data_IF_352804205023
#
_entry.id   IF_352804205023
#
_cell.length_a   1.000
_cell.length_b   1.000
_cell.length_c   1.000
_cell.angle_alpha   90.00
_cell.angle_beta   90.00
_cell.angle_gamma   90.00
#
_symmetry.space_group_name_H-M   'P 1'
#
loop_
_entity.id
_entity.type
_entity.pdbx_description
1 polymer ?
#
# COMPACT_ATOMS: atom_id res chain seq x y z
N UNK A 1 -5.77 -4.94 -6.76
CA UNK A 1 -4.44 -5.54 -7.43
C UNK A 1 -3.95 -5.96 -6.41
N UNK A 2 -3.58 -5.48 -4.90
CA UNK A 2 -3.11 -5.44 -3.78
C UNK A 2 -2.74 -6.49 -3.42
N UNK A 3 -4.19 -7.17 -3.17
CA UNK A 3 -4.43 -8.34 -2.62
C UNK A 3 -3.51 -9.58 -3.50
N UNK A 4 -3.30 -9.45 -4.40
CA UNK A 4 -2.14 -10.57 -5.14
C UNK A 4 -0.75 -10.20 -5.01
N UNK A 5 -0.26 -9.00 -4.89
CA UNK A 5 0.80 -8.40 -4.61
C UNK A 5 1.61 -8.51 -3.28
N UNK A 6 0.66 -8.23 -2.25
CA UNK A 6 1.48 -7.66 -1.24
C UNK A 6 0.90 -8.62 -0.08
N UNK A 7 0.00 -10.11 0.10
CA UNK A 7 0.23 -11.14 0.73
C UNK A 7 1.19 -11.77 0.98
N UNK A 8 2.06 -12.20 -0.21
CA UNK A 8 3.19 -13.16 -0.41
C UNK A 8 4.21 -12.52 0.28
N UNK A 9 4.29 -11.22 0.54
CA UNK A 9 5.29 -10.23 0.52
C UNK A 9 5.04 -10.07 1.98
N UNK A 10 3.94 -10.22 2.77
CA UNK A 10 3.73 -9.27 3.76
C UNK A 10 3.49 -10.71 5.25
N UNK A 11 3.25 -11.83 4.63
CA UNK A 11 3.06 -13.04 5.42
C UNK A 11 4.49 -13.36 6.71
N UNK A 12 5.13 -12.72 6.21
CA UNK A 12 6.55 -13.25 7.43
C UNK A 12 6.59 -12.50 8.19
N UNK A 13 5.92 -11.06 8.57
CA UNK A 13 6.11 -10.02 9.51
C UNK A 13 5.28 -10.46 10.82
N UNK A 14 5.01 -10.31 11.73
CA UNK A 14 4.01 -10.34 12.73
C UNK A 14 2.66 -9.02 12.80
N UNK A 15 3.40 -8.49 12.43
CA UNK A 15 2.31 -6.86 12.27
C UNK A 15 3.01 -5.68 11.30
N UNK A 16 1.86 -5.47 10.42
CA UNK A 16 1.78 -4.67 8.92
C UNK A 16 1.03 -3.32 9.33
N UNK A 17 1.64 -2.27 9.06
CA UNK A 17 0.50 -0.90 8.95
C UNK A 17 0.61 -0.88 7.88
N UNK A 18 -0.54 -0.75 7.27
CA UNK A 18 -1.18 0.12 6.34
C UNK A 18 -1.36 1.62 6.45
N UNK A 19 -1.02 2.80 5.83
CA UNK A 19 -0.95 3.79 5.37
C UNK A 19 -1.11 4.26 4.40
N UNK A 20 -2.86 4.81 4.18
CA UNK A 20 -3.44 5.00 2.96
C UNK A 20 -3.51 6.84 3.43
N UNK A 21 -3.64 7.28 2.33
CA UNK A 21 -4.02 8.70 1.86
C UNK A 21 -5.60 8.66 2.53
N UNK A 22 -5.59 9.18 3.61
CA UNK A 22 -7.11 9.91 4.03
C UNK A 22 -7.66 10.26 2.78
N UNK A 23 -7.34 11.41 1.53
CA UNK A 23 -7.91 11.80 0.64
C UNK A 23 -8.53 10.98 -0.12
N UNK A 24 -8.45 9.27 0.10
CA UNK A 24 -8.44 8.24 -1.22
C UNK A 24 -9.30 7.61 -0.92
N UNK A 25 -9.81 7.56 0.27
CA UNK A 25 -10.89 6.97 1.33
C UNK A 25 -12.56 7.47 0.80
N UNK A 26 -13.13 7.66 -0.96
CA UNK A 26 -14.12 8.35 -1.24
C UNK A 26 -16.12 7.50 -0.73
N UNK A 27 -15.47 6.76 0.20
CA UNK A 27 -16.58 5.84 0.22
C UNK A 27 -16.41 5.39 2.07
N UNK A 28 -17.47 5.15 2.46
CA UNK A 28 -17.59 5.21 4.05
C UNK A 28 -17.47 4.00 4.93
N UNK A 29 -16.99 2.92 3.99
CA UNK A 29 -16.53 1.67 4.08
C UNK A 29 -15.46 1.19 4.09
N UNK A 30 -14.59 2.14 5.20
CA UNK A 30 -13.53 2.49 5.05
C UNK A 30 -12.83 0.71 5.39
N UNK A 31 -13.18 -0.21 6.01
CA UNK A 31 -12.25 -1.20 6.67
C UNK A 31 -12.02 -2.69 6.02
N UNK A 32 -12.99 -2.67 4.06
CA UNK A 32 -13.49 -3.77 3.69
C UNK A 32 -11.86 -4.25 2.68
N UNK A 33 -10.76 -3.16 2.99
CA UNK A 33 -9.67 -3.62 2.57
C UNK A 33 -8.95 -4.26 3.19
N UNK A 34 -8.92 -3.97 4.85
CA UNK A 34 -8.55 -4.79 5.66
C UNK A 34 -8.65 -5.70 5.89
N UNK A 35 -9.89 -5.99 6.11
CA UNK A 35 -10.31 -6.97 6.73
C UNK A 35 -10.64 -8.49 4.93
N UNK A 36 -10.46 -7.73 4.05
CA UNK A 36 -9.63 -8.58 2.75
C UNK A 36 -8.66 -8.64 2.86
N UNK A 37 -7.90 -8.53 3.53
CA UNK A 37 -6.16 -8.76 3.37
C UNK A 37 -6.24 -9.56 4.59
N UNK A 38 -6.49 -9.02 5.22
CA UNK A 38 -6.61 -9.85 6.98
C UNK A 38 -7.31 -11.74 6.77
N UNK A 39 -8.34 -11.59 6.34
CA UNK A 39 -9.18 -13.09 5.96
C UNK A 39 -8.33 -13.59 5.24
N UNK A 40 -7.79 -12.95 3.93
CA UNK A 40 -6.92 -13.76 2.88
C UNK A 40 -5.91 -14.44 3.83
N UNK A 41 -4.88 -13.39 4.73
CA UNK A 41 -3.64 -14.05 4.86
C UNK A 41 -3.26 -14.87 6.36
N UNK A 42 -4.98 -14.83 7.03
CA UNK A 42 -5.02 -15.79 7.96
C UNK A 42 -5.28 -17.36 7.54
N UNK A 43 -6.75 -17.40 6.13
CA UNK A 43 -7.36 -18.56 5.62
C UNK A 43 -6.56 -18.86 4.42
N UNK A 44 -6.09 -17.96 4.18
CA UNK A 44 -5.29 -18.85 2.39
C UNK A 44 -3.28 -18.87 2.59
N UNK A 45 -3.11 -18.19 3.20
CA UNK A 45 -1.63 -18.04 3.45
C UNK A 45 -1.50 -18.89 5.17
N UNK A 46 -2.22 -19.05 5.52
CA UNK A 46 -1.88 -19.39 7.51
C UNK A 46 -1.03 -18.64 7.92
N UNK A 47 -1.18 -17.84 7.71
CA UNK A 47 0.03 -16.53 8.32
C UNK A 47 -0.58 -16.01 9.91
N UNK A 48 0.03 -15.47 10.35
CA UNK A 48 -0.44 -14.94 12.16
C UNK A 48 -0.20 -13.51 11.73
N UNK A 49 0.23 -13.07 10.70
CA UNK A 49 0.43 -11.25 10.63
C UNK A 49 -0.95 -10.39 10.97
N UNK A 50 -1.29 -9.66 11.18
CA UNK A 50 -2.03 -8.51 11.85
C UNK A 50 -1.62 -7.30 11.20
N UNK A 51 -2.89 -6.97 10.55
CA UNK A 51 -3.15 -5.79 9.33
C UNK A 51 -3.38 -4.70 10.37
N UNK A 52 -2.70 -3.52 10.73
CA UNK A 52 -3.18 -2.46 11.07
C UNK A 52 -3.45 -1.25 10.21
N UNK A 53 -4.74 -0.61 10.23
CA UNK A 53 -5.36 0.23 9.33
C UNK A 53 -4.95 1.44 10.19
N UNK A 54 -4.03 2.67 9.60
CA UNK A 54 -3.93 3.94 10.24
C UNK A 54 -4.05 4.99 8.89
N UNK A 55 -4.55 5.33 8.67
CA UNK A 55 -4.87 6.45 7.26
C UNK A 55 -4.83 7.92 8.14
N UNK A 56 -3.61 8.28 7.53
CA UNK A 56 -3.04 9.57 7.70
C UNK A 56 -2.65 10.19 6.83
N UNK A 57 -3.02 11.63 6.74
CA UNK A 57 -2.58 12.74 5.72
C UNK A 57 -1.24 12.56 5.83
N UNK A 58 -0.86 12.84 4.08
CA UNK A 58 0.07 12.69 3.08
C UNK A 58 1.28 14.09 3.83
N UNK A 59 0.77 15.03 4.36
CA UNK A 59 1.32 16.08 4.42
C UNK A 59 2.25 16.03 5.86
N UNK A 60 1.69 15.52 6.71
CA UNK A 60 2.45 14.86 8.15
C UNK A 60 3.09 13.26 8.19
N UNK A 61 3.26 12.90 7.07
CA UNK A 61 3.85 11.15 6.74
C UNK A 61 5.10 11.85 5.83
N UNK A 62 6.22 11.36 6.60
CA UNK A 62 7.59 11.36 5.33
C UNK A 62 7.34 10.43 4.64
N UNK A 63 6.91 8.85 4.65
CA UNK A 63 7.41 7.85 4.36
C UNK A 63 6.41 7.90 2.85
N UNK A 64 4.61 8.24 3.22
CA UNK A 64 3.97 9.03 1.97
C UNK A 64 4.69 9.76 0.68
N UNK A 65 4.78 11.06 1.47
CA UNK A 65 5.68 12.27 0.67
C UNK A 65 6.78 11.11 0.00
N UNK A 66 7.13 10.63 0.40
CA UNK A 66 8.80 9.58 -0.28
C UNK A 66 8.87 9.30 -1.31
N UNK A 67 7.17 8.16 -1.05
CA UNK A 67 6.38 7.16 -1.91
C UNK A 67 6.38 7.90 -3.22
N UNK A 68 5.61 8.97 -3.22
CA UNK A 68 4.91 9.92 -4.22
C UNK A 68 5.92 10.46 -4.93
N UNK A 69 7.16 11.13 -4.12
CA UNK A 69 8.39 11.52 -5.16
C UNK A 69 8.68 10.67 -6.20
N UNK A 70 8.85 9.27 -5.64
CA UNK A 70 9.76 8.48 -6.10
C UNK A 70 8.49 7.93 -7.64
N UNK A 71 7.13 7.89 -7.15
CA UNK A 71 6.09 7.49 -7.95
C UNK A 71 6.19 8.56 -9.99
N UNK A 72 6.31 9.85 -8.70
CA UNK A 72 6.08 11.12 -9.71
C UNK A 72 7.76 11.29 -10.90
N UNK A 73 9.04 10.52 -9.75
CA UNK A 73 10.27 10.33 -10.62
C UNK A 73 9.97 9.36 -11.99
N UNK A 74 9.35 8.08 -11.88
CA UNK A 74 9.21 7.09 -12.52
C UNK A 74 7.59 7.28 -13.58
N UNK A 75 6.67 7.95 -13.04
CA UNK A 75 6.00 8.44 -14.28
C UNK A 75 6.22 9.67 -15.02
N UNK A 76 6.88 10.35 -14.63
CA UNK A 76 7.67 11.38 -15.04
C UNK A 76 8.50 10.79 -16.34
N UNK A 77 9.53 9.92 -16.07
CA UNK A 77 10.51 9.09 -16.98
C UNK A 77 9.77 8.44 -17.91
N UNK A 78 8.34 8.00 -17.66
CA UNK A 78 7.72 7.30 -18.60
C UNK A 78 7.45 8.05 -19.49
N UNK A 79 6.15 9.73 -19.24
CA UNK A 79 5.65 9.98 -19.62
C UNK A 79 6.78 10.72 -20.92
N UNK A 80 7.64 10.81 -20.69
CA UNK A 80 8.55 11.73 -21.54
C UNK A 80 9.20 11.06 -22.13
N UNK A 81 9.23 9.25 -22.67
CA UNK A 81 9.59 8.51 -23.21
C UNK A 81 10.92 8.48 -23.29
N UNK A 82 11.53 8.32 -21.99
CA UNK A 82 12.86 8.27 -21.89
C UNK A 82 13.63 7.20 -21.71
N UNK A 83 13.41 6.13 -23.16
CA UNK A 83 13.65 4.57 -23.52
C UNK A 83 15.11 5.27 -23.74
N UNK A 84 15.90 6.33 -23.38
CA UNK A 84 17.59 6.33 -23.44
C UNK A 84 17.96 6.16 -21.77
N UNK A 85 18.68 5.09 -21.84
CA UNK A 85 19.65 5.27 -20.72
C UNK A 85 20.71 6.06 -20.94
N UNK A 86 20.34 7.17 -20.05
CA UNK A 86 21.65 8.28 -20.23
C UNK A 86 21.92 8.83 -18.75
#
# INVERSE_FOLDING_TARGET
MIGLALPDRIKHYPEVTLLPDARSIKVKSGNSLVDYLQIKLWFYLKSKTVVQYKPMESSKVLNIQFIDIICNIIWSSYERNLNTPY
#
